data_IF_853096011010
#
_entry.id   IF_853096011010
#
_cell.length_a   1.000
_cell.length_b   1.000
_cell.length_c   1.000
_cell.angle_alpha   90.00
_cell.angle_beta   90.00
_cell.angle_gamma   90.00
#
_symmetry.space_group_name_H-M   'P 1'
#
loop_
_entity.id
_entity.type
_entity.pdbx_description
1 polymer ?
#
# COMPACT_ATOMS: atom_id res chain seq x y z
N UNK A 1 0.15 -47.81 -19.05
CA UNK A 1 -0.36 -46.51 -19.09
C UNK A 1 0.40 -44.94 -18.15
N UNK A 2 1.05 -44.87 -18.73
CA UNK A 2 1.92 -43.76 -18.32
C UNK A 2 0.86 -42.44 -17.73
N UNK A 3 0.59 -42.02 -16.41
CA UNK A 3 0.10 -40.80 -16.10
C UNK A 3 0.65 -39.88 -16.52
N UNK A 4 0.54 -38.95 -16.91
CA UNK A 4 1.36 -37.39 -18.10
C UNK A 4 0.70 -36.85 -16.39
N UNK A 5 1.73 -36.76 -15.69
CA UNK A 5 1.20 -35.56 -14.56
C UNK A 5 1.78 -33.86 -15.55
N UNK A 6 0.54 -33.66 -16.22
CA UNK A 6 0.59 -32.27 -16.70
C UNK A 6 1.31 -31.26 -15.56
N UNK A 7 2.13 -30.49 -15.41
CA UNK A 7 2.88 -30.14 -14.01
C UNK A 7 1.79 -28.85 -14.05
N UNK A 8 1.14 -27.98 -12.87
CA UNK A 8 0.80 -27.52 -12.49
C UNK A 8 1.24 -26.03 -13.26
N UNK A 9 0.59 -25.26 -13.68
CA UNK A 9 1.03 -24.24 -14.73
C UNK A 9 1.06 -23.24 -13.69
N UNK A 10 2.24 -22.95 -12.94
CA UNK A 10 2.94 -22.34 -12.03
C UNK A 10 2.84 -20.63 -12.73
N UNK A 11 1.71 -19.67 -13.09
CA UNK A 11 1.34 -18.25 -13.09
C UNK A 11 2.17 -17.57 -11.76
N UNK A 12 3.48 -16.52 -12.70
CA UNK A 12 4.14 -15.52 -11.93
C UNK A 12 3.61 -14.24 -11.95
N UNK A 13 3.93 -13.32 -11.27
CA UNK A 13 3.59 -11.32 -11.30
C UNK A 13 4.94 -11.34 -11.46
N UNK A 14 5.60 -10.33 -12.03
CA UNK A 14 6.55 -9.92 -11.72
C UNK A 14 6.80 -7.85 -12.49
N UNK A 15 7.05 -7.43 -11.58
CA UNK A 15 7.30 -5.70 -11.52
C UNK A 15 8.78 -4.94 -12.07
N UNK A 16 8.29 -4.20 -13.26
CA UNK A 16 9.88 -3.88 -13.82
C UNK A 16 9.14 -2.23 -13.78
N UNK A 17 10.00 -1.44 -13.07
CA UNK A 17 9.73 0.00 -12.91
C UNK A 17 11.65 0.63 -12.41
N UNK A 18 11.76 1.73 -12.58
CA UNK A 18 13.16 2.03 -12.27
C UNK A 18 12.53 3.10 -10.71
N UNK A 19 11.05 2.59 -10.55
CA UNK A 19 11.24 3.61 -9.02
C UNK A 19 11.45 2.60 -7.91
N UNK A 20 11.85 2.72 -6.65
CA UNK A 20 11.97 2.16 -5.82
C UNK A 20 11.46 2.41 -4.58
N UNK A 21 10.65 2.02 -3.42
CA UNK A 21 10.30 2.74 -2.57
C UNK A 21 10.55 2.32 -1.22
N UNK A 22 11.58 3.21 -0.24
CA UNK A 22 11.89 2.78 1.23
C UNK A 22 10.34 3.28 2.40
N UNK A 23 10.31 2.34 3.40
CA UNK A 23 9.38 2.52 4.12
C UNK A 23 10.00 2.71 5.70
N UNK A 24 9.88 3.90 6.41
CA UNK A 24 10.39 4.34 7.62
C UNK A 24 9.42 4.19 8.43
N UNK A 25 8.79 3.28 9.46
CA UNK A 25 7.81 3.23 10.43
C UNK A 25 8.30 4.53 10.87
N UNK A 26 7.16 5.28 11.49
CA UNK A 26 6.95 6.53 12.30
C UNK A 26 5.93 6.81 13.44
N UNK A 27 6.66 6.83 14.70
CA UNK A 27 5.59 6.71 15.92
C UNK A 27 4.39 7.37 15.38
N UNK A 28 3.18 6.77 16.05
CA UNK A 28 1.49 7.17 16.36
C UNK A 28 0.81 6.71 14.64
N UNK A 29 1.76 6.17 14.42
CA UNK A 29 0.59 5.54 13.00
C UNK A 29 0.79 6.48 11.63
N UNK A 30 2.40 7.26 11.36
CA UNK A 30 2.75 7.20 10.38
C UNK A 30 3.60 6.66 9.28
N UNK A 31 3.74 6.77 8.01
CA UNK A 31 4.88 6.16 7.77
C UNK A 31 5.67 7.57 6.78
N UNK A 32 6.74 7.27 6.97
CA UNK A 32 7.77 7.79 6.21
C UNK A 32 8.30 7.02 4.72
N UNK A 33 8.16 7.62 3.53
CA UNK A 33 7.92 7.04 2.42
C UNK A 33 9.45 7.71 1.89
N UNK A 34 10.14 6.72 1.45
CA UNK A 34 11.29 7.86 0.39
C UNK A 34 11.27 7.04 -0.90
N UNK A 35 11.14 7.62 -2.08
CA UNK A 35 11.07 6.77 -2.84
C UNK A 35 12.43 7.39 -3.88
N UNK A 36 13.07 6.42 -4.57
CA UNK A 36 13.95 6.84 -5.58
C UNK A 36 14.23 6.44 -6.71
N UNK A 37 15.16 6.60 -7.59
CA UNK A 37 15.68 5.67 -8.85
C UNK A 37 16.26 4.40 -8.61
N UNK A 38 15.97 3.33 -9.02
CA UNK A 38 16.76 1.94 -8.79
C UNK A 38 17.92 2.08 -9.11
N UNK A 39 18.00 2.48 -10.61
CA UNK A 39 19.10 2.64 -11.71
C UNK A 39 20.37 3.59 -10.87
N UNK A 40 19.98 4.36 -9.72
CA UNK A 40 20.96 5.52 -9.34
C UNK A 40 20.79 5.83 -7.75
N UNK A 41 20.01 5.32 -7.49
CA UNK A 41 19.43 5.26 -6.26
C UNK A 41 19.30 6.91 -5.63
N UNK A 42 19.32 7.79 -6.65
CA UNK A 42 19.03 9.10 -6.31
C UNK A 42 17.51 9.42 -5.82
N UNK A 43 16.98 10.49 -5.13
CA UNK A 43 15.63 11.11 -4.70
C UNK A 43 14.75 10.71 -6.14
N UNK A 44 13.35 10.57 -5.86
CA UNK A 44 12.61 10.26 -7.28
C UNK A 44 11.79 11.97 -6.58
N UNK A 45 12.04 12.61 -6.79
CA UNK A 45 10.41 14.05 -6.60
C UNK A 45 9.17 14.36 -7.20
N UNK A 46 8.54 14.20 -6.80
CA UNK A 46 7.41 14.43 -7.63
C UNK A 46 6.47 13.10 -7.90
N UNK A 47 6.96 11.95 -7.24
CA UNK A 47 6.00 10.10 -7.23
C UNK A 47 5.15 10.37 -6.60
N UNK A 48 3.67 10.26 -7.42
CA UNK A 48 2.62 10.24 -6.90
C UNK A 48 2.60 9.23 -6.02
N UNK A 49 1.92 9.16 -4.99
CA UNK A 49 1.24 7.91 -4.34
C UNK A 49 0.19 7.81 -3.79
N UNK A 50 -0.54 6.53 -4.27
CA UNK A 50 -1.99 6.52 -3.84
C UNK A 50 -2.36 4.98 -2.97
N UNK A 51 -3.02 5.64 -1.55
CA UNK A 51 -3.98 4.43 -1.28
C UNK A 51 -5.03 3.71 -1.84
N UNK A 52 -4.95 2.58 -2.40
CA UNK A 52 -5.93 2.06 -3.37
C UNK A 52 -6.70 0.75 -2.02
N UNK A 53 -8.19 0.89 -1.80
CA UNK A 53 -8.53 -0.39 -1.17
C UNK A 53 -8.57 -0.99 -2.62
N UNK A 54 -8.30 -2.53 -2.60
CA UNK A 54 -8.24 -3.96 -3.33
C UNK A 54 -9.39 -5.07 -3.51
N UNK A 55 -10.16 -4.78 -1.73
CA UNK A 55 -11.40 -4.87 -1.17
C UNK A 55 -12.29 -4.91 -0.25
N UNK A 56 -13.75 -4.75 -0.39
CA UNK A 56 -14.45 -5.05 -1.47
C UNK A 56 -14.19 -4.49 -2.62
N UNK A 57 -13.99 -3.15 -3.10
CA UNK A 57 -13.89 -2.44 -3.97
C UNK A 57 -12.60 -2.68 -4.70
N UNK A 58 -12.57 -3.30 -5.70
CA UNK A 58 -11.28 -2.95 -6.65
C UNK A 58 -10.65 -1.61 -6.81
N UNK A 59 -9.37 -1.15 -6.74
CA UNK A 59 -8.80 -0.10 -6.87
C UNK A 59 -9.12 0.94 -6.75
N UNK A 60 -10.58 1.68 -5.61
CA UNK A 60 -10.88 2.90 -5.17
C UNK A 60 -9.61 3.58 -4.66
N UNK A 61 -9.63 4.65 -4.69
CA UNK A 61 -8.79 5.75 -4.66
C UNK A 61 -9.06 6.27 -2.82
N UNK A 62 -8.10 5.69 -2.12
CA UNK A 62 -8.47 6.52 -0.27
C UNK A 62 -8.24 7.57 -0.41
N UNK A 63 -6.47 7.81 -0.55
CA UNK A 63 -5.92 9.10 -0.89
C UNK A 63 -4.85 9.46 -1.55
N UNK A 64 -4.37 10.54 -1.78
CA UNK A 64 -3.18 10.47 -2.56
C UNK A 64 -2.50 11.81 -1.89
N UNK A 65 -1.10 11.53 -2.06
CA UNK A 65 0.28 12.35 -1.67
C UNK A 65 1.33 12.46 -3.01
N UNK A 66 2.20 13.19 -2.96
CA UNK A 66 3.43 13.57 -3.59
C UNK A 66 4.74 13.31 -2.94
N UNK A 67 5.68 12.97 -3.28
CA UNK A 67 6.97 12.99 -2.59
C UNK A 67 7.48 14.70 -2.98
N UNK A 68 8.12 15.28 -1.85
CA UNK A 68 8.85 16.50 -2.55
C UNK A 68 10.33 15.78 -2.64
N UNK A 69 11.09 17.52 -3.41
CA UNK A 69 12.47 17.52 -3.84
C UNK A 69 13.31 16.68 -3.32
N UNK A 70 13.38 16.26 -2.19
CA UNK A 70 14.02 15.10 -1.60
C UNK A 70 13.62 13.32 -1.64
N UNK A 71 12.50 13.28 -2.04
CA UNK A 71 12.07 12.03 -2.59
C UNK A 71 11.22 11.67 -1.48
N UNK A 72 10.96 12.59 -0.57
CA UNK A 72 10.04 11.99 1.03
C UNK A 72 8.47 11.90 0.89
N UNK A 73 7.90 11.35 1.53
CA UNK A 73 6.58 12.32 1.65
C UNK A 73 6.13 11.49 3.19
N UNK A 74 5.38 11.72 3.87
CA UNK A 74 4.55 11.95 5.03
C UNK A 74 3.29 10.96 4.97
N UNK A 75 3.10 9.26 4.86
CA UNK A 75 1.77 9.17 4.69
C UNK A 75 1.07 8.43 5.99
N UNK A 76 -0.67 8.97 6.23
CA UNK A 76 -0.71 8.12 7.60
C UNK A 76 -0.75 6.33 7.36
N UNK A 77 -0.27 5.70 8.17
CA UNK A 77 -0.48 4.20 8.37
C UNK A 77 -2.24 4.28 8.27
N UNK A 78 -2.36 3.33 7.11
CA UNK A 78 -4.13 3.19 7.21
C UNK A 78 -3.70 2.08 8.43
N UNK A 79 -5.11 2.17 9.56
CA UNK A 79 -4.78 1.25 10.55
C UNK A 79 -5.70 -0.37 9.74
N UNK A 80 -5.95 -1.43 10.14
CA UNK A 80 -6.68 -2.88 10.30
C UNK A 80 -7.56 -2.35 11.53
N UNK A 81 -8.49 -1.46 11.48
CA UNK A 81 -9.35 -1.89 12.67
C UNK A 81 -10.11 -2.72 12.67
N UNK A 82 -9.61 -3.97 13.20
CA UNK A 82 -10.48 -5.38 13.15
C UNK A 82 -11.75 -4.74 13.89
N UNK A 83 -13.54 -5.46 13.90
CA UNK A 83 -14.01 -5.66 14.17
C UNK A 83 -14.00 -5.39 16.03
N UNK A 84 -14.43 -3.95 17.02
CA UNK A 84 -14.72 -4.23 17.91
C UNK A 84 -16.39 -3.75 18.08
N UNK A 85 -16.48 -4.74 18.76
CA UNK A 85 -17.76 -5.15 19.34
C UNK A 85 -18.87 -4.05 19.48
N UNK A 86 -19.44 -3.66 18.67
CA UNK A 86 -20.23 -2.39 19.11
C UNK A 86 -21.09 -2.71 20.39
N UNK A 87 -20.39 -2.45 21.60
CA UNK A 87 -21.29 -2.19 23.14
C UNK A 87 -20.40 -1.18 23.30
N UNK A 88 -21.28 0.23 22.85
CA UNK A 88 -21.47 0.99 23.97
C UNK A 88 -21.46 2.19 23.74
N UNK A 89 -23.35 3.04 23.39
CA UNK A 89 -24.12 3.92 23.05
C UNK A 89 -22.75 5.47 23.07
N UNK A 90 -22.43 6.11 22.67
CA UNK A 90 -22.59 7.33 22.27
C UNK A 90 -22.88 8.63 20.98
N UNK A 91 -23.53 9.01 20.30
CA UNK A 91 -23.71 10.19 19.87
C UNK A 91 -22.80 10.21 18.47
N UNK A 92 -23.41 10.68 17.15
CA UNK A 92 -22.96 11.95 16.28
C UNK A 92 -21.68 12.41 16.02
N UNK A 93 -20.50 11.49 15.53
CA UNK A 93 -19.91 12.29 14.57
C UNK A 93 -19.47 11.49 13.20
N UNK A 94 -19.91 11.83 12.05
CA UNK A 94 -19.95 11.18 11.01
C UNK A 94 -18.57 11.26 9.91
N UNK A 95 -17.73 10.76 10.46
CA UNK A 95 -16.02 10.50 9.95
C UNK A 95 -14.89 9.35 9.79
N UNK A 96 -15.48 8.57 10.64
CA UNK A 96 -14.69 7.11 10.80
C UNK A 96 -15.61 5.99 10.48
N UNK A 97 -15.78 6.27 9.07
CA UNK A 97 -15.67 4.93 8.15
C UNK A 97 -14.45 3.69 8.04
N UNK A 98 -14.88 2.67 9.10
CA UNK A 98 -13.77 1.80 9.26
C UNK A 98 -13.50 1.76 7.79
N UNK A 99 -12.04 0.97 7.76
CA UNK A 99 -11.52 0.93 6.49
C UNK A 99 -11.14 -0.76 6.57
N UNK A 100 -11.89 -2.02 6.64
CA UNK A 100 -11.54 -3.09 6.65
C UNK A 100 -11.32 -3.97 5.20
N UNK A 101 -10.41 -3.39 4.65
CA UNK A 101 -10.07 -3.66 3.26
C UNK A 101 -8.62 -4.17 3.04
N UNK A 102 -8.40 -5.12 2.24
CA UNK A 102 -6.64 -5.28 1.78
C UNK A 102 -6.84 -3.86 0.81
N UNK A 103 -4.89 -3.14 1.61
CA UNK A 103 -5.11 -2.16 0.72
C UNK A 103 -3.43 -2.35 -0.22
N UNK A 104 -2.98 -1.36 -1.01
CA UNK A 104 -2.04 -1.26 -1.86
C UNK A 104 -1.83 -0.14 -1.45
N UNK A 105 -0.32 0.27 -1.81
CA UNK A 105 0.39 1.52 -1.76
C UNK A 105 0.63 1.51 -3.78
N UNK A 106 0.15 2.36 -4.41
CA UNK A 106 0.37 2.68 -6.19
C UNK A 106 1.44 4.31 -5.76
N UNK A 107 3.01 3.66 -6.03
CA UNK A 107 3.83 4.92 -6.89
C UNK A 107 4.23 4.84 -8.21
N UNK A 108 3.81 6.31 -8.26
CA UNK A 108 3.50 6.24 -10.30
C UNK A 108 4.68 7.93 -10.36
N UNK A 109 5.70 7.65 -11.51
CA UNK A 109 6.48 8.73 -11.93
C UNK A 109 6.37 8.57 -13.59
N UNK A 110 6.07 9.41 -14.12
CA UNK A 110 5.55 8.88 -15.79
C UNK A 110 5.06 8.09 -16.04
N UNK A 111 6.34 6.64 -16.70
CA UNK A 111 5.78 5.40 -17.55
C UNK A 111 5.88 4.40 -16.16
N UNK A 112 6.48 4.75 -14.83
CA UNK A 112 7.21 4.12 -13.84
C UNK A 112 5.75 3.72 -13.06
N UNK A 113 5.44 2.44 -12.56
CA UNK A 113 4.76 1.93 -11.47
C UNK A 113 5.02 1.20 -10.91
N UNK A 114 5.28 1.48 -9.55
CA UNK A 114 5.54 0.15 -8.26
C UNK A 114 3.92 0.48 -7.58
N UNK A 115 4.01 -0.89 -7.16
CA UNK A 115 2.83 -1.51 -6.57
C UNK A 115 3.89 -2.07 -5.33
N UNK A 116 3.22 -1.03 -3.42
CA UNK A 116 3.39 -1.80 -2.97
C UNK A 116 2.25 -2.58 -1.81
N UNK A 117 2.39 -4.16 -1.38
CA UNK A 117 1.84 -4.32 -0.81
C UNK A 117 1.67 -3.59 0.43
N UNK A 118 0.20 -3.23 1.14
CA UNK A 118 0.62 -2.53 2.48
C UNK A 118 1.50 -3.86 3.05
N UNK A 119 2.12 -3.68 4.38
CA UNK A 119 2.48 -5.05 5.60
C UNK A 119 1.06 -5.21 6.54
N UNK A 120 0.60 -6.24 6.22
CA UNK A 120 -0.41 -7.04 6.40
C UNK A 120 0.46 -7.15 8.15
N UNK A 121 -0.32 -6.38 9.10
CA UNK A 121 -0.34 -6.60 10.43
C UNK A 121 -0.26 -7.81 10.39
N UNK A 122 0.59 -8.85 10.57
CA UNK A 122 0.29 -10.12 10.95
C UNK A 122 -0.24 -9.79 12.61
N UNK A 123 -1.73 -10.44 12.91
CA UNK A 123 -2.20 -10.18 13.81
C UNK A 123 -1.46 -11.71 14.58
N UNK A 124 -0.40 -11.70 15.18
CA UNK A 124 0.15 -12.65 16.14
C UNK A 124 -0.86 -13.41 16.64
N UNK A 125 -1.45 -14.60 16.74
CA UNK A 125 -2.00 -15.72 17.26
C UNK A 125 -1.38 -16.46 18.10
#
# INVERSE_FOLDING_TARGET
WAERCDPPEVAAWVQVSDLALSVVEAERGQLWLWASALSTGAPAPGVSLQWLETYPTAGRSLARWETDERGWAEVPRLREEGCRDASDDASDDDNARSLEGTQLLVARRGSDVLLWPAPLSSSGS
#
